data_IF_709025591161
#
_entry.id   IF_709025591161
#
_cell.length_a   1.000
_cell.length_b   1.000
_cell.length_c   1.000
_cell.angle_alpha   90.00
_cell.angle_beta   90.00
_cell.angle_gamma   90.00
#
_symmetry.space_group_name_H-M   'P 1'
#
loop_
_entity.id
_entity.type
_entity.pdbx_description
1 polymer ?
#
# COMPACT_ATOMS: atom_id res chain seq x y z
N UNK A 1 -13.73 11.55 -11.48
CA UNK A 1 -13.67 12.62 -10.29
C UNK A 1 -12.45 11.96 -9.39
N UNK A 2 -11.31 12.47 -9.24
CA UNK A 2 -10.60 12.34 -8.29
C UNK A 2 -10.81 13.31 -7.47
N UNK A 3 -10.49 12.86 -6.03
CA UNK A 3 -10.66 13.52 -4.67
C UNK A 3 -9.92 14.17 -4.36
N UNK A 4 -8.87 15.26 -4.45
CA UNK A 4 -7.69 15.52 -3.91
C UNK A 4 -8.10 15.88 -2.08
N UNK A 5 -6.86 15.37 -1.11
CA UNK A 5 -7.46 15.31 0.02
C UNK A 5 -5.73 15.59 0.65
N UNK A 6 -5.36 17.10 0.60
CA UNK A 6 -4.04 17.52 1.16
C UNK A 6 -4.97 17.61 2.67
N UNK A 7 -3.93 16.77 3.79
CA UNK A 7 -4.26 17.08 4.96
C UNK A 7 -2.54 17.16 6.09
N UNK A 8 -2.91 17.66 6.43
CA UNK A 8 -1.68 18.06 8.10
C UNK A 8 -1.49 17.16 9.01
N UNK A 9 -0.32 17.10 9.85
CA UNK A 9 0.20 16.29 10.58
C UNK A 9 -0.92 16.82 11.82
N UNK A 10 -1.78 15.63 12.19
CA UNK A 10 -2.48 15.48 13.59
C UNK A 10 -3.59 14.10 13.65
N UNK A 11 -3.14 12.88 14.13
CA UNK A 11 -4.17 12.21 13.89
C UNK A 11 -6.04 12.28 13.86
N UNK A 12 -5.93 13.50 14.44
CA UNK A 12 -7.69 13.94 14.51
C UNK A 12 -8.26 14.19 12.92
N UNK A 13 -7.63 14.58 12.27
CA UNK A 13 -8.00 15.14 10.34
C UNK A 13 -7.83 13.41 9.59
N UNK A 14 -7.27 13.05 9.90
CA UNK A 14 -7.35 11.32 9.17
C UNK A 14 -8.90 10.66 8.93
N UNK A 15 -9.82 11.09 9.88
CA UNK A 15 -10.93 10.98 9.87
C UNK A 15 -11.72 11.42 9.05
N UNK A 16 -11.72 12.78 8.62
CA UNK A 16 -12.75 13.54 7.77
C UNK A 16 -13.12 13.28 6.56
N UNK A 17 -12.22 12.62 5.47
CA UNK A 17 -11.99 12.61 4.41
C UNK A 17 -12.61 11.55 3.69
N UNK A 18 -12.06 10.10 5.02
CA UNK A 18 -12.81 9.03 4.62
C UNK A 18 -14.44 8.67 4.84
N UNK A 19 -14.90 9.90 5.17
CA UNK A 19 -16.55 10.24 5.72
C UNK A 19 -17.12 10.64 4.30
N UNK A 20 -16.61 11.21 2.95
CA UNK A 20 -17.14 11.63 1.84
C UNK A 20 -17.05 10.65 1.02
N UNK A 21 -16.37 9.89 0.82
CA UNK A 21 -15.91 8.61 -0.17
C UNK A 21 -16.51 7.44 0.60
N UNK A 22 -17.65 6.87 0.03
CA UNK A 22 -17.92 5.17 0.56
C UNK A 22 -16.93 4.33 0.20
N UNK A 23 -16.41 3.04 0.74
CA UNK A 23 -16.00 2.26 0.62
C UNK A 23 -16.86 1.38 -0.65
N UNK A 24 -15.56 0.80 -2.28
CA UNK A 24 -16.95 -0.48 -2.78
C UNK A 24 -17.41 -1.18 -1.80
N UNK A 25 -18.32 -1.91 -2.46
CA UNK A 25 -19.45 -2.99 -2.02
C UNK A 25 -18.58 -4.28 -2.11
N UNK A 26 -18.25 -4.66 -0.72
CA UNK A 26 -17.76 -6.11 -0.95
C UNK A 26 -16.40 -5.84 -0.44
N UNK A 27 -15.70 -4.35 -0.06
CA UNK A 27 -14.74 -4.02 0.73
C UNK A 27 -15.02 -4.20 2.32
N UNK A 28 -13.83 -4.61 3.11
CA UNK A 28 -14.51 -4.54 4.65
C UNK A 28 -13.79 -3.20 5.16
N UNK A 29 -12.58 -3.05 4.41
CA UNK A 29 -12.49 -1.38 4.78
C UNK A 29 -10.93 -1.06 3.81
N UNK A 30 -11.41 -0.02 3.66
CA UNK A 30 -10.04 0.74 2.90
C UNK A 30 -8.73 0.75 3.49
N UNK A 31 -7.91 0.13 2.53
CA UNK A 31 -6.33 0.75 2.73
C UNK A 31 -5.61 1.83 2.54
N UNK A 32 -4.59 2.34 3.21
CA UNK A 32 -3.45 3.17 2.22
C UNK A 32 -2.41 2.08 2.21
N UNK A 33 -1.93 2.76 0.22
CA UNK A 33 -0.86 1.98 0.23
C UNK A 33 0.53 2.87 0.30
N UNK A 34 1.63 2.59 0.68
CA UNK A 34 3.25 3.03 0.86
C UNK A 34 4.10 1.94 -0.48
N UNK A 35 4.71 3.18 -0.52
CA UNK A 35 5.58 2.20 -1.76
C UNK A 35 7.08 2.13 -0.93
N UNK A 36 7.02 1.21 -1.58
CA UNK A 36 8.53 0.87 -1.17
C UNK A 36 9.75 0.48 -2.20
N UNK A 37 11.00 1.79 -2.25
CA UNK A 37 11.77 1.38 -3.65
C UNK A 37 12.78 0.03 -3.41
N UNK A 38 13.03 -0.46 -4.99
CA UNK A 38 13.73 -1.86 -5.25
C UNK A 38 14.90 -1.09 -5.57
N UNK A 39 16.00 -2.32 -5.00
CA UNK A 39 17.38 -1.99 -5.73
C UNK A 39 17.44 -1.92 -7.14
N UNK A 40 16.37 -2.38 -8.23
CA UNK A 40 16.47 -2.35 -9.56
C UNK A 40 15.86 -0.95 -10.18
N UNK A 41 15.72 -0.16 -8.95
CA UNK A 41 14.76 1.46 -8.93
C UNK A 41 13.51 1.25 -9.63
N UNK A 42 12.84 -0.07 -9.45
CA UNK A 42 11.35 -0.04 -9.36
C UNK A 42 10.74 0.13 -8.27
N UNK A 43 9.27 0.33 -8.34
CA UNK A 43 8.39 0.70 -6.88
C UNK A 43 7.93 -1.05 -6.67
N UNK A 44 7.81 -1.62 -5.29
CA UNK A 44 6.62 -2.06 -5.26
C UNK A 44 5.60 -1.76 -3.86
N UNK A 45 4.78 -2.44 -3.55
CA UNK A 45 3.45 -1.26 -2.59
C UNK A 45 3.28 -2.19 -1.09
N UNK A 46 3.32 -1.26 -0.26
CA UNK A 46 2.98 -1.87 0.80
C UNK A 46 1.72 -1.52 1.56
N UNK A 47 0.59 -2.77 2.46
CA UNK A 47 -0.38 -2.50 2.70
C UNK A 47 -0.75 -3.19 3.92
N UNK A 48 -1.45 -2.54 4.65
CA UNK A 48 -1.56 -1.22 4.95
C UNK A 48 -0.58 -0.33 5.66
N UNK A 49 -0.82 0.80 5.70
CA UNK A 49 0.44 1.92 5.85
C UNK A 49 -0.13 2.96 6.89
N UNK A 50 -1.95 3.15 7.81
CA UNK A 50 -2.08 3.78 8.93
C UNK A 50 -3.35 3.99 8.80
N UNK A 51 -4.29 3.41 8.26
CA UNK A 51 -5.73 3.14 8.45
C UNK A 51 -6.61 2.02 9.16
N UNK A 52 -5.92 1.58 9.15
CA UNK A 52 -6.34 -0.04 10.07
C UNK A 52 -4.97 -0.01 10.84
N UNK A 53 -4.54 0.65 12.54
CA UNK A 53 -3.88 -0.20 13.41
C UNK A 53 -4.04 -1.57 13.78
N UNK A 54 -5.56 -2.07 13.90
CA UNK A 54 -5.17 -3.55 14.24
C UNK A 54 -6.40 -3.80 12.74
N UNK A 55 -5.76 -5.26 12.72
CA UNK A 55 -6.30 -5.87 11.23
C UNK A 55 -7.04 -7.36 12.05
N UNK A 56 -8.23 -8.21 11.72
CA UNK A 56 -8.80 -9.09 11.38
C UNK A 56 -7.83 -9.83 10.18
N UNK A 57 -7.71 -11.08 9.78
CA UNK A 57 -6.90 -11.80 9.30
C UNK A 57 -7.89 -11.58 7.61
N UNK A 58 -9.17 -11.69 7.35
CA UNK A 58 -9.37 -11.38 6.34
C UNK A 58 -9.40 -10.26 5.84
N UNK A 59 -9.01 -9.22 6.58
CA UNK A 59 -8.34 -7.75 5.84
C UNK A 59 -7.58 -8.00 5.47
N UNK A 60 -5.83 -8.62 5.93
CA UNK A 60 -5.20 -8.89 5.22
C UNK A 60 -5.04 -9.44 4.01
N UNK A 61 -5.63 -10.43 4.06
CA UNK A 61 -6.25 -11.20 2.57
C UNK A 61 -6.84 -10.50 1.51
N UNK A 62 -7.66 -9.04 1.92
CA UNK A 62 -8.10 -8.35 1.07
C UNK A 62 -7.06 -7.46 0.50
N UNK A 63 -6.17 -6.79 1.46
CA UNK A 63 -4.82 -6.12 1.22
C UNK A 63 -4.43 -6.53 0.17
N UNK A 64 -4.16 -8.15 0.29
CA UNK A 64 -3.41 -8.80 -1.09
C UNK A 64 -4.02 -8.60 -2.12
N UNK A 65 -5.45 -8.70 -2.22
CA UNK A 65 -6.01 -8.69 -3.61
C UNK A 65 -5.63 -7.30 -4.02
N UNK A 66 -5.96 -5.67 -3.10
CA UNK A 66 -6.27 -4.61 -3.49
C UNK A 66 -4.66 -4.61 -3.86
N UNK A 67 -3.23 -4.89 -2.85
CA UNK A 67 -1.98 -4.25 -3.75
C UNK A 67 -1.84 -5.13 -4.66
N UNK A 68 -2.60 -6.51 -5.04
CA UNK A 68 -2.07 -7.19 -6.30
C UNK A 68 -2.56 -6.45 -7.45
N UNK A 69 -3.76 -6.11 -7.45
CA UNK A 69 -4.62 -5.06 -8.34
C UNK A 69 -3.39 -3.83 -8.75
N UNK A 70 -3.43 -3.46 -7.79
CA UNK A 70 -2.79 -1.92 -7.99
C UNK A 70 -1.61 -2.20 -8.42
N UNK A 71 -0.78 -2.96 -7.88
CA UNK A 71 0.93 -3.68 -8.51
C UNK A 71 0.53 -3.96 -10.05
N UNK A 72 -0.33 -4.17 -10.34
CA UNK A 72 -1.12 -5.08 -11.67
C UNK A 72 -0.87 -3.71 -12.70
N UNK A 73 -1.98 -3.05 -12.14
CA UNK A 73 -2.52 -2.23 -13.12
C UNK A 73 -1.89 -0.21 -13.20
N UNK A 74 -1.60 -0.40 -12.11
CA UNK A 74 -0.68 1.03 -11.88
C UNK A 74 0.78 0.90 -12.10
N UNK A 75 1.45 -0.08 -11.37
CA UNK A 75 2.81 -0.02 -11.30
C UNK A 75 3.05 -1.08 -12.61
N UNK A 76 2.04 -1.83 -13.39
CA UNK A 76 2.71 -2.54 -14.64
C UNK A 76 3.53 -4.05 -14.25
N UNK A 77 3.03 -4.35 -13.58
CA UNK A 77 3.59 -5.58 -12.84
C UNK A 77 3.06 -7.11 -13.23
N UNK A 78 3.20 -7.57 -14.01
CA UNK A 78 2.19 -8.79 -14.78
C UNK A 78 1.63 -9.74 -14.14
N UNK A 79 2.72 -9.91 -12.94
CA UNK A 79 1.70 -11.18 -12.36
C UNK A 79 2.74 -11.16 -10.62
N UNK A 80 1.85 -9.74 -9.70
CA UNK A 80 2.93 -9.04 -8.91
C UNK A 80 3.20 -10.41 -7.77
N UNK A 81 4.15 -10.69 -7.07
CA UNK A 81 4.17 -11.59 -5.74
C UNK A 81 3.74 -11.31 -4.75
N UNK A 82 2.87 -11.35 -4.03
CA UNK A 82 2.20 -10.99 -2.69
C UNK A 82 3.37 -11.66 -1.50
N UNK A 83 3.90 -11.05 -0.58
CA UNK A 83 4.08 -11.73 0.56
C UNK A 83 3.08 -10.69 1.94
N UNK A 84 3.01 -11.85 2.88
CA UNK A 84 2.17 -11.67 4.16
C UNK A 84 3.89 -11.39 5.22
N UNK A 85 3.99 -9.92 5.76
CA UNK A 85 4.79 -9.51 6.85
C UNK A 85 4.92 -10.74 7.74
N UNK A 86 5.91 -10.90 8.09
CA UNK A 86 5.83 -11.72 9.53
C UNK A 86 7.30 -12.53 10.19
N UNK A 87 7.68 -12.27 11.40
CA UNK A 87 8.41 -12.89 11.85
C UNK A 87 9.48 -14.14 11.20
N UNK A 88 9.26 -14.95 10.46
CA UNK A 88 9.73 -15.84 9.61
C UNK A 88 8.84 -16.09 8.19
N UNK A 89 9.90 -16.82 7.79
CA UNK A 89 9.22 -17.37 6.38
C UNK A 89 8.48 -18.63 6.55
N UNK A 90 8.54 -19.30 7.67
CA UNK A 90 7.85 -20.69 8.12
C UNK A 90 6.07 -20.79 8.05
N UNK A 91 5.34 -21.39 7.19
CA UNK A 91 3.62 -21.03 7.35
C UNK A 91 3.05 -20.94 8.85
N UNK A 92 3.78 -21.65 9.84
CA UNK A 92 3.32 -21.74 11.47
C UNK A 92 3.47 -20.33 12.09
N UNK A 93 4.55 -19.61 11.49
CA UNK A 93 4.90 -18.43 12.10
C UNK A 93 4.03 -16.97 12.49
N UNK A 94 4.15 -16.52 13.54
CA UNK A 94 3.38 -15.12 13.14
C UNK A 94 2.73 -14.77 14.51
N UNK A 95 1.60 -13.79 14.33
CA UNK A 95 0.70 -13.75 14.89
C UNK A 95 -0.50 -14.23 15.21
N UNK A 96 -1.53 -14.50 16.17
CA UNK A 96 -3.04 -14.65 16.32
C UNK A 96 -3.78 -14.09 15.10
N UNK A 97 -3.15 -13.31 14.17
CA UNK A 97 -3.99 -12.67 13.54
C UNK A 97 -2.70 -12.89 11.95
N UNK A 98 -1.81 -13.13 11.76
CA UNK A 98 -0.79 -13.26 10.81
C UNK A 98 -1.07 -15.03 10.33
N UNK A 99 -1.54 -15.75 11.29
CA UNK A 99 -1.12 -17.33 11.12
C UNK A 99 -2.44 -17.82 10.26
N UNK A 100 -3.62 -17.24 10.71
CA UNK A 100 -5.13 -17.46 9.65
C UNK A 100 -5.09 -16.87 8.78
N UNK A 101 -4.62 -15.57 8.64
CA UNK A 101 -4.51 -14.48 7.47
C UNK A 101 -3.39 -15.34 6.47
N UNK A 102 -2.51 -16.03 6.94
CA UNK A 102 -1.34 -16.92 5.72
C UNK A 102 -2.95 -18.27 5.20
N UNK A 103 -3.65 -19.01 6.02
CA UNK A 103 -4.84 -19.85 5.31
C UNK A 103 -5.20 -19.11 4.34
N UNK A 104 -5.78 -18.00 4.75
CA UNK A 104 -6.44 -17.80 3.98
C UNK A 104 -6.16 -16.55 2.42
N UNK A 105 -5.07 -16.06 2.34
CA UNK A 105 -3.93 -15.86 1.78
C UNK A 105 -3.10 -17.39 0.89
N UNK A 106 -3.41 -17.97 1.09
CA UNK A 106 -2.74 -19.46 0.43
C UNK A 106 -4.23 -19.86 0.13
N UNK A 107 -4.98 -20.19 0.27
CA UNK A 107 -6.51 -20.38 -0.66
C UNK A 107 -6.93 -19.09 -1.20
N UNK A 108 -6.26 -18.31 -1.44
CA UNK A 108 -6.59 -17.01 -2.46
C UNK A 108 -6.14 -17.09 -3.69
N UNK A 109 -6.98 -17.77 -4.75
CA UNK A 109 -6.44 -17.63 -6.33
C UNK A 109 -6.48 -16.14 -6.69
N UNK A 110 -6.96 -15.24 -6.20
CA UNK A 110 -7.03 -14.11 -7.11
C UNK A 110 -5.74 -13.22 -6.85
N UNK A 111 -5.08 -13.87 -6.54
CA UNK A 111 -3.43 -13.41 -6.72
C UNK A 111 -2.63 -14.02 -5.87
N UNK A 112 -1.21 -13.91 -6.59
CA UNK A 112 -0.02 -14.71 -6.60
C UNK A 112 0.62 -14.40 -5.15
N UNK A 113 0.01 -15.33 -4.32
CA UNK A 113 0.78 -15.69 -3.23
C UNK A 113 1.69 -16.07 -2.45
N UNK A 114 3.15 -15.49 -2.25
CA UNK A 114 4.49 -16.28 -2.26
C UNK A 114 4.85 -16.59 -0.53
N UNK A 115 4.15 -16.46 0.34
CA UNK A 115 4.19 -17.01 1.77
C UNK A 115 4.24 -15.87 2.74
N UNK A 116 5.25 -16.16 3.57
CA UNK A 116 5.30 -15.10 4.54
C UNK A 116 6.56 -14.91 3.77
N UNK A 117 6.87 -13.22 4.51
CA UNK A 117 8.48 -12.67 4.38
C UNK A 117 8.41 -11.52 5.54
N UNK A 118 9.88 -11.84 5.54
CA UNK A 118 10.56 -10.83 7.09
C UNK A 118 11.01 -9.53 6.61
N UNK A 119 11.23 -8.99 7.27
CA UNK A 119 11.34 -7.27 7.42
C UNK A 119 12.49 -6.96 6.54
N UNK A 120 13.30 -7.76 6.22
CA UNK A 120 14.85 -7.99 5.34
C UNK A 120 14.40 -7.33 3.94
N UNK A 121 13.05 -8.18 3.49
CA UNK A 121 12.58 -8.51 1.90
C UNK A 121 11.59 -7.32 1.57
N UNK A 122 11.06 -6.15 2.30
CA UNK A 122 10.75 -5.53 1.85
C UNK A 122 11.37 -4.19 0.71
N UNK A 123 12.46 -4.45 0.68
CA UNK A 123 12.97 -3.30 0.02
C UNK A 123 13.94 -4.28 -1.54
N UNK A 124 14.00 -5.27 -1.38
CA UNK A 124 13.96 -6.43 -2.04
C UNK A 124 13.61 -6.71 -3.18
N UNK A 125 13.49 -7.71 -4.62
CA UNK A 125 12.66 -8.35 -5.01
C UNK A 125 12.01 -9.26 -5.00
N UNK A 126 12.06 -9.99 -3.61
CA UNK A 126 10.97 -11.40 -2.95
C UNK A 126 9.90 -10.76 -3.48
N UNK A 127 8.98 -9.73 -3.11
CA UNK A 127 7.63 -9.60 -2.86
C UNK A 127 7.46 -8.31 -3.80
N UNK A 128 6.34 -7.96 -4.31
CA UNK A 128 6.37 -6.55 -5.19
C UNK A 128 4.63 -5.77 -4.03
N UNK A 129 4.24 -6.75 -3.57
CA UNK A 129 3.02 -6.42 -2.61
C UNK A 129 3.67 -6.81 -1.42
N UNK A 130 3.18 -6.32 -0.43
CA UNK A 130 3.93 -6.37 0.93
C UNK A 130 2.65 -5.78 1.69
N UNK A 131 1.96 -7.40 2.47
CA UNK A 131 0.74 -7.33 3.24
C UNK A 131 1.39 -7.30 4.84
N UNK A 132 0.73 -6.20 5.49
CA UNK A 132 0.17 -6.04 7.07
C UNK A 132 -0.72 -5.48 7.60
N UNK A 133 -0.63 -5.46 9.08
CA UNK A 133 -1.39 -4.17 9.57
C UNK A 133 -1.01 -2.56 9.73
N UNK A 134 -1.81 -1.68 9.77
CA UNK A 134 -1.17 -0.61 9.43
C UNK A 134 -0.54 0.16 10.61
N UNK A 135 -0.42 -0.40 11.64
CA UNK A 135 0.58 -0.21 12.42
C UNK A 135 1.72 -0.86 12.12
N UNK A 136 2.16 -1.66 11.65
CA UNK A 136 3.45 -2.25 11.02
C UNK A 136 3.76 -1.34 10.37
N UNK A 137 3.37 -1.11 9.26
CA UNK A 137 3.65 -0.80 7.87
C UNK A 137 3.80 0.88 7.72
N UNK A 138 3.15 1.55 9.16
CA UNK A 138 3.36 3.03 9.37
C UNK A 138 4.48 2.65 9.99
N UNK A 139 5.52 2.10 11.20
CA UNK A 139 6.49 1.83 11.56
C UNK A 139 7.49 1.73 10.30
N UNK A 140 7.73 0.77 9.85
CA UNK A 140 8.40 0.43 8.73
C UNK A 140 8.51 1.81 7.73
N UNK A 141 7.43 2.45 6.92
CA UNK A 141 7.79 3.09 6.65
C UNK A 141 8.50 4.53 7.36
N UNK A 142 8.02 5.20 8.61
CA UNK A 142 8.34 6.21 9.08
C UNK A 142 9.90 5.59 9.93
N UNK A 143 10.62 4.51 9.67
CA UNK A 143 11.44 4.37 9.99
C UNK A 143 12.42 4.35 8.67
N UNK A 144 11.58 4.31 7.45
CA UNK A 144 13.01 4.26 6.23
C UNK A 144 12.78 5.64 5.92
N UNK A 145 11.90 6.61 5.66
CA UNK A 145 11.99 8.04 6.06
C UNK A 145 12.98 8.58 6.74
N UNK A 146 13.18 8.18 7.97
CA UNK A 146 14.05 8.87 9.20
C UNK A 146 15.60 8.31 9.01
N UNK A 147 15.76 6.79 8.06
CA UNK A 147 16.68 6.78 7.90
C UNK A 147 17.47 7.55 6.63
N UNK A 148 16.36 7.78 5.79
CA UNK A 148 16.86 8.59 4.82
C UNK A 148 17.12 10.08 4.96
N UNK A 149 16.34 11.13 6.15
CA UNK A 149 16.89 11.97 6.73
C UNK A 149 18.06 12.27 7.49
N UNK A 150 18.52 10.96 7.87
CA UNK A 150 20.18 11.05 8.47
C UNK A 150 20.55 11.03 7.36
N UNK A 151 20.35 10.48 6.52
CA UNK A 151 21.65 10.17 5.51
C UNK A 151 21.61 11.06 4.56
N UNK A 152 20.29 12.32 4.67
CA UNK A 152 20.68 13.39 3.50
C UNK A 152 21.26 14.38 4.19
N UNK A 153 21.05 14.54 5.57
CA UNK A 153 21.61 15.27 6.39
C UNK A 153 23.21 15.19 7.26
N UNK A 154 23.59 14.54 6.13
CA UNK A 154 24.99 13.79 6.71
C UNK A 154 25.76 14.25 5.19
N UNK A 155 24.99 14.62 4.15
CA UNK A 155 25.32 14.98 2.87
C UNK A 155 25.98 13.66 1.98
N UNK A 156 25.44 12.20 2.41
CA UNK A 156 25.08 11.65 1.59
C UNK A 156 24.23 10.94 -0.05
N UNK A 157 24.25 11.09 -0.68
CA UNK A 157 23.75 11.60 -2.33
C UNK A 157 23.70 9.66 -2.75
N UNK A 158 22.47 9.11 -2.71
CA UNK A 158 22.25 7.81 -3.43
C UNK A 158 21.30 7.92 -4.24
N UNK A 159 21.31 7.70 -5.62
CA UNK A 159 19.83 7.89 -5.78
C UNK A 159 18.44 6.44 -5.69
N UNK A 160 19.30 5.43 -4.85
CA UNK A 160 18.20 4.34 -4.44
C UNK A 160 17.71 4.93 -3.65
N UNK A 161 18.73 5.54 -2.58
CA UNK A 161 18.15 5.92 -0.99
C UNK A 161 17.41 7.39 -0.93
N UNK A 162 17.79 8.34 -2.30
CA UNK A 162 16.72 9.30 -2.60
C UNK A 162 15.14 9.05 -3.19
N UNK A 163 14.69 7.54 -2.97
CA UNK A 163 13.74 7.25 -3.34
C UNK A 163 13.02 6.83 -2.35
N UNK A 164 13.36 6.71 -0.84
CA UNK A 164 13.39 6.69 0.18
C UNK A 164 12.31 8.29 0.76
N UNK A 165 12.25 9.13 -0.06
CA UNK A 165 11.83 10.21 0.37
C UNK A 165 10.18 10.79 -0.27
N UNK A 166 9.62 10.98 0.90
CA UNK A 166 8.21 11.24 0.34
C UNK A 166 7.67 11.58 -0.84
N UNK A 167 8.54 13.27 -0.81
CA UNK A 167 8.42 13.57 -2.24
C UNK A 167 8.89 12.96 -3.27
N UNK A 168 9.18 12.06 -3.41
CA UNK A 168 9.51 10.90 -4.63
C UNK A 168 8.42 10.92 -5.24
N UNK A 169 7.27 10.12 -4.41
CA UNK A 169 5.98 9.79 -4.84
C UNK A 169 5.52 10.72 -4.67
N UNK A 170 5.11 11.70 -3.72
CA UNK A 170 3.94 13.13 -3.59
C UNK A 170 2.73 12.38 -3.07
N UNK A 171 2.51 11.51 -2.88
CA UNK A 171 1.15 10.89 -1.54
C UNK A 171 1.24 9.43 -2.18
N UNK A 172 0.44 9.07 -1.11
CA UNK A 172 -0.21 7.42 -0.86
C UNK A 172 -1.86 7.59 -1.51
N UNK A 173 -1.95 6.32 -2.48
CA UNK A 173 -3.10 6.49 -2.40
C UNK A 173 -3.73 5.40 -1.40
N UNK A 174 -5.14 5.85 -1.28
CA UNK A 174 -6.20 4.86 -0.73
C UNK A 174 -7.30 4.08 -1.82
N UNK A 175 -6.93 2.96 -1.26
CA UNK A 175 -7.53 1.64 -2.11
C UNK A 175 -8.79 0.86 -1.45
N UNK A 176 -9.57 0.67 -2.42
CA UNK A 176 -11.20 0.25 -1.67
C UNK A 176 -12.09 0.80 -1.71
N UNK A 177 -12.06 2.32 -2.13
CA UNK A 177 -12.83 3.41 -1.94
C UNK A 177 -13.70 3.36 -3.37
N UNK A 178 -14.74 4.25 -3.52
CA UNK A 178 -14.98 4.78 -4.41
C UNK A 178 -14.99 5.60 -5.39
N UNK A 179 -14.04 6.00 -5.72
CA UNK A 179 -13.06 6.65 -6.97
C UNK A 179 -11.30 6.37 -6.54
N UNK A 180 -10.91 7.72 -7.13
CA UNK A 180 -9.41 7.62 -7.02
C UNK A 180 -9.54 8.44 -5.86
N UNK A 181 -8.41 8.23 -4.71
CA UNK A 181 -8.41 9.32 -3.42
C UNK A 181 -6.65 8.74 -3.38
N UNK A 182 -6.05 9.65 -3.44
CA UNK A 182 -4.96 10.40 -2.37
C UNK A 182 -4.79 10.98 -1.63
N UNK A 183 -3.56 10.86 -0.14
CA UNK A 183 -3.23 11.65 0.59
C UNK A 183 -2.13 11.83 0.62
N UNK A 184 -2.05 13.58 0.28
CA UNK A 184 -0.80 14.00 0.59
C UNK A 184 -0.21 14.62 1.76
N UNK A 185 1.07 14.64 1.82
CA UNK A 185 1.90 15.27 2.97
C UNK A 185 1.34 16.56 3.64
N UNK A 186 1.29 16.91 4.50
CA UNK A 186 0.83 18.14 5.56
C UNK A 186 1.78 19.36 4.85
N UNK A 187 2.92 19.01 4.53
CA UNK A 187 3.87 19.87 4.12
C UNK A 187 4.81 19.59 2.85
N UNK A 188 3.64 19.74 1.76
CA UNK A 188 3.84 19.15 0.32
C UNK A 188 4.91 19.89 -0.81
N UNK A 189 5.95 20.06 -0.71
CA UNK A 189 6.71 20.85 -1.43
C UNK A 189 6.14 20.79 -3.06
N UNK A 190 6.58 21.71 -3.62
CA UNK A 190 5.94 22.06 -5.55
C UNK A 190 5.84 20.92 -5.85
N UNK A 191 7.55 19.86 -5.88
CA UNK A 191 7.55 18.92 -6.27
C UNK A 191 6.88 17.17 -5.80
N UNK A 192 6.56 17.68 -4.34
CA UNK A 192 5.64 16.53 -4.07
C UNK A 192 4.26 16.94 -4.74
N UNK A 193 3.53 17.98 -5.22
CA UNK A 193 2.56 18.44 -5.74
C UNK A 193 2.47 17.97 -6.94
N UNK A 194 3.43 18.27 -8.00
CA UNK A 194 4.25 17.61 -9.09
C UNK A 194 3.57 16.27 -9.35
N UNK A 195 4.32 15.54 -8.51
CA UNK A 195 4.11 13.64 -8.00
C UNK A 195 3.01 12.96 -7.77
N UNK A 196 2.01 13.92 -6.72
CA UNK A 196 0.73 13.30 -6.58
C UNK A 196 -0.12 13.75 -7.72
N UNK A 197 0.16 14.56 -8.48
CA UNK A 197 -0.60 14.98 -10.10
C UNK A 197 -0.48 13.43 -10.86
N UNK A 198 0.83 13.27 -10.85
CA UNK A 198 1.38 12.72 -11.86
C UNK A 198 0.82 11.15 -11.41
N UNK A 199 0.76 11.11 -10.01
CA UNK A 199 0.24 9.66 -9.51
C UNK A 199 -1.49 9.43 -10.08
N UNK A 200 -2.06 10.43 -9.93
CA UNK A 200 -3.21 10.91 -9.82
C UNK A 200 -3.93 10.24 -11.44
N UNK A 201 -2.92 10.38 -12.40
CA UNK A 201 -3.03 10.67 -13.73
C UNK A 201 -2.86 9.33 -13.91
N UNK A 202 -1.72 8.50 -13.19
CA UNK A 202 -2.33 6.76 -13.50
C UNK A 202 -2.82 6.50 -12.87
N UNK A 203 -3.45 6.43 -12.11
CA UNK A 203 -4.58 5.59 -11.37
C UNK A 203 -5.69 6.19 -12.21
N UNK A 204 -6.16 7.38 -12.50
CA UNK A 204 -7.19 7.54 -13.65
C UNK A 204 -6.90 6.61 -14.76
N UNK A 205 -5.48 6.78 -15.66
CA UNK A 205 -5.77 5.56 -16.84
C UNK A 205 -5.57 4.54 -16.54
N UNK A 206 -5.39 3.90 -15.43
CA UNK A 206 -5.51 2.38 -15.10
C UNK A 206 -6.76 1.91 -15.03
N UNK A 207 -7.82 2.54 -14.74
CA UNK A 207 -8.82 2.46 -14.45
C UNK A 207 -9.18 1.65 -12.47
N UNK A 208 -8.64 1.91 -12.07
CA UNK A 208 -7.93 1.01 -10.95
C UNK A 208 -9.08 0.81 -10.08
N UNK A 209 -9.87 2.07 -10.00
CA UNK A 209 -11.18 1.65 -8.79
C UNK A 209 -12.44 1.30 -9.52
N UNK A 210 -12.22 1.06 -10.82
CA UNK A 210 -13.46 0.36 -11.38
C UNK A 210 -13.11 -1.25 -11.36
N UNK A 211 -11.73 -1.49 -11.64
CA UNK A 211 -11.24 -2.74 -12.09
C UNK A 211 -11.17 -3.60 -10.34
N UNK A 212 -11.25 -2.76 -9.35
CA UNK A 212 -11.16 -3.19 -7.56
C UNK A 212 -12.43 -3.20 -7.59
N UNK A 213 -13.73 -2.58 -8.37
CA UNK A 213 -14.97 -2.79 -7.82
C UNK A 213 -15.70 -3.80 -8.91
N UNK A 214 -15.19 -4.05 -9.81
CA UNK A 214 -15.73 -5.21 -10.50
C UNK A 214 -15.14 -6.49 -9.86
N UNK A 215 -13.66 -6.94 -9.30
CA UNK A 215 -13.43 -7.67 -8.58
C UNK A 215 -14.16 -8.22 -7.33
N UNK A 216 -15.16 -7.78 -6.91
CA UNK A 216 -15.89 -7.35 -6.17
C UNK A 216 -17.23 -7.56 -6.16
N UNK A 217 -17.74 -6.87 -7.30
CA UNK A 217 -18.82 -6.95 -8.14
C UNK A 217 -19.90 -8.57 -8.45
N UNK A 218 -18.89 -9.51 -8.25
CA UNK A 218 -19.31 -11.04 -8.78
C UNK A 218 -19.30 -11.61 -7.30
N UNK A 219 -20.96 -11.92 -7.45
CA UNK A 219 -21.58 -13.06 -6.93
C UNK A 219 -22.77 -12.81 -6.59
N UNK A 220 -23.64 -12.40 -7.10
CA UNK A 220 -25.05 -12.54 -6.64
C UNK A 220 -25.32 -13.48 -8.48
N UNK A 221 -24.87 -14.58 -8.69
CA UNK A 221 -25.43 -15.93 -9.22
C UNK A 221 -27.00 -16.13 -8.75
N UNK A 222 -27.90 -16.30 -9.21
CA UNK A 222 -29.48 -16.99 -8.68
C UNK A 222 -28.73 -17.96 -8.63
#
# INVERSE_FOLDING_TARGET
NALYSLYAKHGAHHHGAMFSVKAIEGILRPAIAGFVPKEDGSFGVILDVGANADCKPELLDQFGELGSLYAQHVLHIENPKVGLMNLGEEEGKGTIVTQPAYKLMKANTRFNFIGNIEGRDIFNDKADVVVCDGFTGNVVLKMAESIYDIMHSRGMKDEYFDRFNYEAVGASPILGVQGNVLIGHGVSSPLAIANMMELARQMIESDISEKIKNAYSVKTSI
#
